data_IF_572740529426
#
_entry.id   IF_572740529426
#
_cell.length_a   1.000
_cell.length_b   1.000
_cell.length_c   1.000
_cell.angle_alpha   90.00
_cell.angle_beta   90.00
_cell.angle_gamma   90.00
#
_symmetry.space_group_name_H-M   'P 1'
#
loop_
_entity.id
_entity.type
_entity.pdbx_description
1 polymer ?
#
# COMPACT_ATOMS: atom_id res chain seq x y z
N UNK A 1 -15.77 -3.81 26.73
CA UNK A 1 -16.45 -3.95 25.34
C UNK A 1 -16.72 -2.63 24.43
N UNK A 2 -17.47 -1.10 24.47
CA UNK A 2 -17.23 -0.01 23.85
C UNK A 2 -16.02 0.50 24.22
N UNK A 3 -14.81 0.30 25.48
CA UNK A 3 -13.64 1.10 25.63
C UNK A 3 -12.62 0.16 24.79
N UNK A 4 -12.51 -1.34 25.11
CA UNK A 4 -11.61 -1.88 24.56
C UNK A 4 -12.13 -1.99 22.83
N UNK A 5 -12.86 -1.51 22.04
CA UNK A 5 -13.40 -1.98 20.71
C UNK A 5 -12.59 -0.22 20.05
N UNK A 6 -12.70 1.01 20.95
CA UNK A 6 -12.14 1.82 20.73
C UNK A 6 -10.35 2.36 20.73
N UNK A 7 -9.96 1.39 21.96
CA UNK A 7 -8.85 1.29 22.21
C UNK A 7 -8.43 -0.27 20.96
N UNK A 8 -8.81 -0.58 20.40
CA UNK A 8 -7.90 -1.62 19.76
C UNK A 8 -8.03 -0.59 18.10
N UNK A 9 -9.50 -0.07 17.70
CA UNK A 9 -9.02 0.76 16.27
C UNK A 9 -8.02 1.93 16.86
N UNK A 10 -7.97 2.28 17.33
CA UNK A 10 -6.59 3.13 17.99
C UNK A 10 -5.39 2.89 18.00
N UNK A 11 -5.16 1.29 18.41
CA UNK A 11 -4.04 0.69 17.72
C UNK A 11 -3.98 0.08 16.92
N UNK A 12 -4.69 -0.03 15.88
CA UNK A 12 -4.74 -0.22 14.47
C UNK A 12 -4.36 1.08 13.33
N UNK A 13 -5.15 1.97 13.86
CA UNK A 13 -4.58 3.31 13.22
C UNK A 13 -3.20 3.47 13.81
N UNK A 14 -2.86 3.78 14.46
CA UNK A 14 -1.29 4.19 14.93
C UNK A 14 -0.03 3.04 14.31
N UNK A 15 -0.56 1.83 14.09
CA UNK A 15 -0.06 0.30 13.05
C UNK A 15 0.35 0.88 11.96
N UNK A 16 -1.23 1.22 11.38
CA UNK A 16 -1.52 1.87 10.30
C UNK A 16 -0.44 2.87 9.59
N UNK A 17 -0.16 3.52 10.08
CA UNK A 17 0.96 5.43 9.91
C UNK A 17 1.97 4.68 10.60
N UNK A 18 2.23 3.83 11.17
CA UNK A 18 3.34 3.36 11.22
C UNK A 18 4.21 2.64 9.85
N UNK A 19 3.24 1.62 9.50
CA UNK A 19 3.65 1.22 8.06
C UNK A 19 3.74 1.96 6.86
N UNK A 20 2.72 3.28 7.26
CA UNK A 20 2.84 4.28 5.71
C UNK A 20 4.35 5.14 6.22
N UNK A 21 4.34 5.29 7.03
CA UNK A 21 5.67 6.23 7.55
C UNK A 21 6.89 5.13 7.31
N UNK A 22 6.86 3.93 7.22
CA UNK A 22 8.25 2.99 6.64
C UNK A 22 7.93 3.07 5.35
N UNK A 23 6.80 2.81 4.23
CA UNK A 23 7.02 2.90 3.15
C UNK A 23 6.94 4.55 2.50
N UNK A 24 7.20 5.11 3.00
CA UNK A 24 7.59 6.95 2.89
C UNK A 24 9.01 7.35 2.92
N UNK A 25 9.64 6.72 3.75
CA UNK A 25 10.58 6.04 3.78
C UNK A 25 11.64 5.49 2.96
N UNK A 26 10.90 4.38 2.68
CA UNK A 26 11.56 3.64 1.44
C UNK A 26 11.34 4.68 0.10
N UNK A 27 10.02 5.07 0.06
CA UNK A 27 9.67 6.27 -1.41
C UNK A 27 11.04 7.12 -1.27
N UNK A 28 11.50 7.71 -0.24
CA UNK A 28 11.85 8.75 -0.37
C UNK A 28 13.61 8.24 -0.93
N UNK A 29 14.20 7.08 -0.12
CA UNK A 29 15.02 6.07 -0.43
C UNK A 29 15.18 6.10 -2.27
N UNK A 30 14.12 5.05 -2.66
CA UNK A 30 14.24 4.89 -4.36
C UNK A 30 13.96 6.74 -4.99
N UNK A 31 13.39 7.34 -4.23
CA UNK A 31 13.74 8.67 -5.37
C UNK A 31 15.29 9.34 -5.38
N UNK A 32 15.68 9.37 -3.86
CA UNK A 32 17.11 9.58 -4.24
C UNK A 32 18.12 8.86 -4.51
N UNK A 33 17.99 7.92 -4.96
CA UNK A 33 18.63 6.75 -6.03
C UNK A 33 18.28 6.66 -7.27
N UNK A 34 17.75 7.69 -7.95
CA UNK A 34 16.38 7.53 -9.37
C UNK A 34 16.10 6.48 -9.68
N UNK A 35 15.47 5.41 -8.79
CA UNK A 35 15.04 3.73 -8.66
C UNK A 35 13.50 4.41 -9.15
N UNK A 36 12.48 5.50 -8.77
CA UNK A 36 11.53 5.45 -8.80
C UNK A 36 11.07 7.04 -8.13
N UNK A 37 9.42 7.43 -8.11
CA UNK A 37 9.09 8.41 -8.10
C UNK A 37 7.83 8.12 -7.88
N UNK A 38 7.55 8.01 -6.36
CA UNK A 38 6.12 7.16 -5.74
C UNK A 38 6.18 8.16 -4.28
N UNK A 39 4.76 8.27 -4.28
CA UNK A 39 4.24 9.32 -3.62
C UNK A 39 2.87 8.58 -2.81
N UNK A 40 2.34 8.99 -1.40
CA UNK A 40 1.20 9.04 -0.77
C UNK A 40 0.06 9.26 -1.43
N UNK A 41 -1.31 9.15 -2.28
CA UNK A 41 -2.36 10.08 -2.68
C UNK A 41 -2.98 10.17 -1.26
N UNK A 42 -2.97 11.78 -1.58
CA UNK A 42 -3.78 12.79 -0.39
C UNK A 42 -4.92 11.83 -0.48
N UNK A 43 -5.80 12.12 0.84
CA UNK A 43 -7.04 11.70 1.23
C UNK A 43 -7.68 12.89 0.57
N UNK A 44 -8.99 12.79 -0.45
CA UNK A 44 -9.53 14.14 -0.73
C UNK A 44 -10.08 14.66 -0.02
N UNK A 45 -10.21 15.71 -0.33
CA UNK A 45 -11.12 17.15 0.58
C UNK A 45 -11.93 17.42 -0.07
N UNK A 46 -12.47 17.95 0.48
CA UNK A 46 -13.64 19.09 -0.78
C UNK A 46 -13.61 20.79 0.35
N UNK A 47 -12.94 21.81 0.35
CA UNK A 47 -13.27 22.70 0.66
C UNK A 47 -14.58 23.13 1.30
N UNK A 48 -15.44 23.57 1.86
CA UNK A 48 -16.65 24.11 2.36
C UNK A 48 -16.54 25.29 1.97
N UNK A 49 -16.19 26.07 2.79
CA UNK A 49 -15.91 28.11 2.84
C UNK A 49 -14.58 27.98 4.02
N UNK A 50 -14.29 29.29 3.40
CA UNK A 50 -13.23 30.39 4.04
C UNK A 50 -12.96 30.16 5.20
N UNK A 51 -12.19 29.93 6.38
CA UNK A 51 -11.98 29.99 7.56
C UNK A 51 -11.36 30.99 7.63
N UNK A 52 -12.15 32.26 7.98
CA UNK A 52 -11.53 33.59 8.23
C UNK A 52 -11.03 34.07 6.91
N UNK A 53 -9.98 35.12 7.03
CA UNK A 53 -9.22 35.92 5.83
C UNK A 53 -8.95 35.04 5.19
N UNK A 54 -9.78 34.98 3.58
CA UNK A 54 -8.85 34.02 2.78
C UNK A 54 -7.28 34.00 1.67
N UNK A 55 -6.80 35.15 2.23
CA UNK A 55 -5.13 35.45 2.20
C UNK A 55 -4.26 34.44 3.05
N UNK A 56 -5.12 34.08 4.24
CA UNK A 56 -4.52 33.21 4.86
C UNK A 56 -4.36 31.39 4.69
N UNK A 57 -5.36 31.40 3.30
CA UNK A 57 -5.33 29.82 2.63
C UNK A 57 -6.15 29.05 3.84
N UNK A 58 -6.96 28.99 4.67
CA UNK A 58 -7.18 28.39 5.61
C UNK A 58 -8.79 28.26 5.17
N UNK A 59 -9.59 26.31 4.81
CA UNK A 59 -10.62 26.44 4.81
C UNK A 59 -11.07 25.35 5.64
N UNK A 60 -13.00 25.71 5.83
CA UNK A 60 -13.21 24.18 6.71
C UNK A 60 -13.30 23.43 5.44
N UNK A 61 -13.23 22.19 5.40
CA UNK A 61 -13.39 21.22 4.84
C UNK A 61 -14.36 19.94 4.78
N UNK A 62 -14.54 19.19 4.04
CA UNK A 62 -15.05 17.41 4.12
C UNK A 62 -14.54 16.25 3.49
N UNK A 63 -13.96 15.44 3.75
CA UNK A 63 -13.12 14.09 3.57
C UNK A 63 -14.82 13.71 2.07
N UNK A 64 -14.16 13.13 1.18
CA UNK A 64 -14.74 13.23 0.12
C UNK A 64 -14.24 11.34 0.31
N UNK A 65 -15.49 10.79 -0.13
CA UNK A 65 -15.80 9.38 -0.33
C UNK A 65 -14.81 8.65 -1.29
N UNK A 66 -14.03 9.54 -2.33
CA UNK A 66 -13.16 8.96 -3.47
C UNK A 66 -12.19 8.53 -2.78
N UNK A 67 -11.69 6.90 -2.41
CA UNK A 67 -11.07 6.07 -2.20
C UNK A 67 -9.79 6.30 -3.18
N UNK A 68 -8.93 6.45 -3.17
CA UNK A 68 -7.56 6.22 -4.17
C UNK A 68 -6.84 4.86 -2.93
N UNK A 69 -5.53 4.76 -4.68
CA UNK A 69 -4.63 3.69 -3.82
C UNK A 69 -3.65 4.63 -2.85
N UNK A 70 -3.31 3.79 -1.94
CA UNK A 70 -2.69 4.80 -0.61
C UNK A 70 -1.21 5.26 -1.95
N UNK A 71 -0.31 4.58 -2.22
CA UNK A 71 0.55 4.63 -3.25
C UNK A 71 0.43 4.76 -4.92
N UNK A 72 1.25 5.78 -5.60
CA UNK A 72 1.22 5.76 -6.88
C UNK A 72 2.37 6.96 -7.13
N UNK A 73 3.11 6.65 -8.11
CA UNK A 73 4.20 7.11 -8.76
C UNK A 73 4.57 6.22 -9.94
N UNK A 74 5.72 6.50 -10.27
CA UNK A 74 6.65 6.02 -11.62
C UNK A 74 8.05 5.18 -11.52
N UNK A 75 8.31 4.30 -12.54
CA UNK A 75 9.49 3.18 -11.82
C UNK A 75 10.42 4.25 -13.08
N UNK A 76 12.17 3.58 -12.95
CA UNK A 76 12.62 4.27 -14.06
C UNK A 76 12.61 3.35 -14.87
N UNK A 77 12.63 3.74 -15.89
CA UNK A 77 12.23 3.22 -17.92
C UNK A 77 10.49 3.82 -17.82
N UNK A 78 9.83 4.04 -16.85
CA UNK A 78 8.42 5.12 -17.00
C UNK A 78 7.38 4.05 -16.76
N UNK A 79 7.63 3.08 -16.24
CA UNK A 79 6.36 2.49 -15.96
C UNK A 79 5.59 2.63 -14.63
N UNK A 80 4.20 2.70 -15.12
CA UNK A 80 3.82 3.74 -13.62
C UNK A 80 3.60 2.40 -12.69
N UNK A 81 3.64 2.46 -11.34
CA UNK A 81 3.11 1.69 -9.84
C UNK A 81 1.97 2.45 -9.43
N UNK A 82 1.48 1.32 -8.55
CA UNK A 82 0.33 1.83 -7.73
C UNK A 82 0.08 0.80 -6.47
N UNK A 83 0.03 0.86 -5.69
CA UNK A 83 -0.24 -0.07 -4.70
C UNK A 83 -1.09 0.43 -3.32
N UNK A 84 -1.46 -0.62 -2.64
CA UNK A 84 -2.15 -0.75 -1.53
C UNK A 84 -1.18 -1.19 -0.14
N UNK A 85 -1.02 -0.60 1.11
CA UNK A 85 -0.54 -0.72 1.95
C UNK A 85 -1.49 -1.31 3.14
N UNK A 86 -1.23 -2.68 3.60
CA UNK A 86 -2.28 -2.71 4.62
C UNK A 86 -0.77 -3.40 5.88
N UNK A 87 -1.35 -3.80 6.80
CA UNK A 87 -0.91 -4.19 8.21
C UNK A 87 -1.99 -5.11 8.99
N UNK A 88 -1.12 -6.25 9.64
CA UNK A 88 -2.13 -6.98 10.55
C UNK A 88 -1.24 -7.19 12.02
N UNK A 89 -1.97 -7.50 13.10
CA UNK A 89 -1.43 -8.09 13.58
C UNK A 89 -1.97 -9.56 14.15
N UNK A 90 -2.57 -10.24 13.61
CA UNK A 90 -2.81 -11.41 13.28
C UNK A 90 -2.03 -12.22 11.88
N UNK A 91 -2.52 -13.40 11.96
CA UNK A 91 -1.65 -14.24 11.61
C UNK A 91 -2.30 -14.73 9.90
N UNK A 92 -3.23 -14.06 9.48
CA UNK A 92 -3.85 -13.99 7.79
C UNK A 92 -4.28 -12.59 8.05
N UNK A 93 -4.73 -12.38 7.02
CA UNK A 93 -5.28 -11.08 6.20
C UNK A 93 -5.92 -11.27 5.01
N UNK A 94 -7.69 -11.18 5.26
CA UNK A 94 -8.46 -10.86 4.14
C UNK A 94 -8.87 -10.35 3.26
N UNK A 95 -9.37 -11.38 1.96
CA UNK A 95 -8.97 -10.37 0.58
C UNK A 95 -9.61 -8.83 0.87
N UNK A 96 -11.33 -8.66 1.75
CA UNK A 96 -11.78 -7.59 2.24
C UNK A 96 -10.70 -6.31 2.95
N UNK A 97 -9.99 -6.67 3.16
CA UNK A 97 -8.58 -5.35 3.77
C UNK A 97 -8.12 -4.30 2.50
N UNK A 98 -9.00 -5.11 1.45
CA UNK A 98 -8.67 -4.28 0.73
C UNK A 98 -9.96 -3.56 -0.33
N UNK A 99 -10.98 -2.76 -0.01
CA UNK A 99 -11.76 -2.29 -0.57
C UNK A 99 -12.30 -2.58 -1.90
N UNK A 100 -13.56 -2.75 -2.30
CA UNK A 100 -14.08 -2.69 -3.60
C UNK A 100 -13.69 -1.85 -4.62
N UNK A 101 -13.40 -0.59 -4.18
CA UNK A 101 -13.04 0.37 -4.73
C UNK A 101 -11.34 0.59 -5.08
N UNK A 102 -10.62 0.09 -4.27
CA UNK A 102 -9.21 -0.04 -4.41
C UNK A 102 -8.62 -1.08 -5.46
N UNK A 103 -9.80 -2.30 -4.94
CA UNK A 103 -9.88 -3.15 -6.05
C UNK A 103 -10.00 -3.13 -7.54
N UNK A 104 -10.86 -1.75 -7.82
CA UNK A 104 -11.06 -1.66 -9.07
C UNK A 104 -10.21 -0.78 -9.56
N UNK A 105 -9.61 -0.04 -8.98
CA UNK A 105 -8.54 1.11 -9.34
C UNK A 105 -7.20 0.43 -9.70
N UNK A 106 -6.77 -0.72 -8.82
CA UNK A 106 -5.33 -1.73 -9.05
C UNK A 106 -6.25 -2.13 -10.39
N UNK A 107 -6.91 -2.75 -11.14
CA UNK A 107 -7.38 -3.53 -11.49
C UNK A 107 -7.08 -2.87 -12.81
N UNK A 108 -8.14 -1.36 -12.89
CA UNK A 108 -7.60 -0.65 -13.94
C UNK A 108 -6.18 -0.35 -14.31
N UNK A 109 -5.52 0.27 -13.54
CA UNK A 109 -4.00 0.16 -13.45
C UNK A 109 -2.97 -1.14 -14.23
N UNK A 110 -3.40 -2.27 -13.41
CA UNK A 110 -2.45 -3.60 -14.22
C UNK A 110 -2.90 -4.07 -15.45
N UNK A 111 -4.22 -3.15 -15.91
CA UNK A 111 -4.69 -3.85 -17.47
C UNK A 111 -3.87 -2.71 -18.08
N UNK A 112 -3.61 -1.76 -17.99
CA UNK A 112 -2.57 -0.15 -18.80
C UNK A 112 -1.19 -0.82 -18.10
N UNK A 113 -0.83 -1.83 -17.75
CA UNK A 113 0.62 -2.63 -17.90
C UNK A 113 1.07 -1.89 -16.29
N UNK A 114 0.74 -1.36 -15.74
CA UNK A 114 1.26 -0.77 -14.31
C UNK A 114 1.72 -1.84 -13.75
N UNK A 115 2.72 -1.26 -12.91
CA UNK A 115 2.85 -2.87 -11.55
C UNK A 115 1.86 -2.34 -10.64
N UNK A 116 0.97 -3.46 -10.42
CA UNK A 116 0.54 -3.69 -9.15
C UNK A 116 0.59 -4.11 -8.27
N UNK A 117 0.57 -3.71 -6.87
CA UNK A 117 0.62 -4.76 -5.81
C UNK A 117 -0.16 -4.45 -4.45
N UNK A 118 -0.20 -5.32 -3.30
CA UNK A 118 -0.38 -4.91 -1.73
C UNK A 118 0.64 -5.46 -1.53
N UNK A 119 1.32 -4.26 -0.36
CA UNK A 119 2.69 -4.15 0.73
C UNK A 119 1.84 -4.81 1.81
N UNK A 120 2.30 -5.87 2.68
CA UNK A 120 1.71 -6.21 3.46
C UNK A 120 2.35 -6.07 4.84
N UNK A 121 2.25 -6.37 6.12
CA UNK A 121 3.08 -5.87 6.99
C UNK A 121 2.31 -6.78 8.16
N UNK A 122 2.63 -8.21 8.56
CA UNK A 122 2.65 -8.98 9.19
C UNK A 122 3.25 -8.62 10.76
N UNK A 123 2.63 -8.15 12.14
CA UNK A 123 3.00 -7.48 13.48
C UNK A 123 4.53 -6.98 13.31
N UNK A 124 4.46 -6.18 12.34
CA UNK A 124 5.76 -5.50 11.75
C UNK A 124 7.37 -7.00 12.09
N UNK A 125 7.27 -8.01 11.90
CA UNK A 125 8.28 -8.32 11.92
C UNK A 125 8.38 -8.75 10.62
N UNK A 126 7.38 -9.44 9.49
CA UNK A 126 7.52 -9.97 8.06
C UNK A 126 6.70 -8.96 6.75
N UNK A 127 7.25 -8.76 6.29
CA UNK A 127 7.00 -7.70 5.43
C UNK A 127 6.67 -8.34 3.61
N UNK A 128 5.91 -8.27 2.84
CA UNK A 128 5.28 -8.88 1.93
C UNK A 128 4.90 -8.11 0.60
N UNK A 129 5.09 -8.45 -0.67
CA UNK A 129 5.51 -7.75 -1.76
C UNK A 129 4.30 -8.44 -2.23
N UNK A 130 2.39 -8.66 -2.34
CA UNK A 130 1.90 -9.27 -3.15
C UNK A 130 1.25 -8.97 -4.65
N UNK A 131 1.89 -9.67 -5.64
CA UNK A 131 1.27 -8.45 -6.87
C UNK A 131 -0.34 -8.85 -7.01
N UNK A 132 -1.10 -7.98 -7.47
CA UNK A 132 -2.32 -7.60 -7.75
C UNK A 132 -3.21 -8.67 -8.07
N UNK A 133 -2.72 -9.53 -9.02
CA UNK A 133 -3.45 -10.88 -9.83
C UNK A 133 -3.29 -11.85 -8.45
N UNK A 134 -2.47 -12.11 -8.09
CA UNK A 134 -2.00 -13.21 -6.42
C UNK A 134 -3.22 -12.50 -5.40
N UNK A 135 -3.10 -11.53 -5.18
CA UNK A 135 -4.01 -10.95 -4.14
C UNK A 135 -5.72 -10.90 -4.31
N UNK A 136 -5.66 -10.82 -6.39
CA UNK A 136 -7.28 -10.81 -7.11
C UNK A 136 -7.57 -12.46 -6.76
N UNK A 137 -7.03 -13.29 -7.17
CA UNK A 137 -7.22 -14.50 -7.53
C UNK A 137 -6.64 -15.38 -6.30
N UNK A 138 -6.79 -15.02 -4.54
CA UNK A 138 -6.68 -16.15 -3.60
C UNK A 138 -7.88 -16.97 -3.80
N UNK A 139 -8.74 -17.17 -4.12
CA UNK A 139 -9.59 -18.01 -3.92
C UNK A 139 -9.23 -19.10 -4.84
N UNK A 140 -8.80 -18.83 -6.08
CA UNK A 140 -8.65 -19.29 -7.05
C UNK A 140 -6.77 -19.87 -6.79
N UNK A 141 -6.00 -19.73 -6.56
CA UNK A 141 -4.81 -19.35 -6.32
C UNK A 141 -4.89 -20.80 -4.37
N UNK A 142 -5.30 -20.52 -3.48
CA UNK A 142 -5.30 -20.78 -2.31
C UNK A 142 -6.81 -21.42 -1.85
N UNK A 143 -7.91 -21.51 -2.49
CA UNK A 143 -8.99 -22.03 -1.88
C UNK A 143 -9.92 -21.20 -1.24
N UNK A 144 -9.12 -20.15 -0.47
CA UNK A 144 -9.94 -19.67 0.18
C UNK A 144 -9.95 -18.04 0.25
N UNK A 145 -10.41 -17.01 0.32
CA UNK A 145 -10.38 -15.47 0.56
C UNK A 145 -9.36 -14.86 1.58
N UNK A 146 -7.98 -15.33 2.49
CA UNK A 146 -7.38 -14.67 3.01
C UNK A 146 -6.16 -15.10 2.60
N UNK A 147 -5.15 -14.65 3.05
CA UNK A 147 -3.79 -15.17 2.81
C UNK A 147 -2.93 -15.46 4.21
N UNK A 148 -2.57 -16.90 4.63
CA UNK A 148 -1.51 -16.94 6.13
C UNK A 148 0.12 -16.83 5.17
N UNK A 149 0.61 -16.08 6.36
CA UNK A 149 1.96 -15.78 6.13
C UNK A 149 2.79 -17.07 5.18
N UNK A 150 2.55 -18.73 6.48
CA UNK A 150 2.62 -20.09 5.45
C UNK A 150 2.87 -19.87 3.69
N UNK A 151 1.73 -19.38 3.04
CA UNK A 151 1.18 -19.38 1.91
C UNK A 151 1.92 -18.64 1.28
N UNK A 152 2.97 -17.48 1.70
CA UNK A 152 3.44 -16.21 0.69
C UNK A 152 4.73 -15.86 1.19
N UNK A 153 5.31 -16.78 1.42
CA UNK A 153 6.88 -16.92 1.49
C UNK A 153 7.80 -16.48 0.46
N UNK A 154 7.19 -16.61 -0.70
CA UNK A 154 7.79 -16.49 -2.38
C UNK A 154 7.96 -15.18 -2.27
N UNK A 155 7.14 -14.18 -1.19
CA UNK A 155 6.44 -12.34 -2.10
C UNK A 155 7.29 -12.03 -0.61
N UNK A 156 7.81 -12.38 0.00
CA UNK A 156 8.59 -11.85 1.55
C UNK A 156 9.26 -11.03 0.89
N UNK A 157 9.76 -9.88 1.51
CA UNK A 157 10.66 -8.56 1.02
C UNK A 157 11.37 -8.04 2.40
N UNK A 158 12.73 -7.89 2.32
CA UNK A 158 13.74 -7.39 3.12
C UNK A 158 13.79 -6.11 3.59
N UNK A 159 14.34 -5.95 4.37
CA UNK A 159 14.97 -4.46 4.91
C UNK A 159 16.58 -4.36 4.52
N UNK A 160 16.93 -3.70 3.37
CA UNK A 160 18.48 -3.17 2.92
C UNK A 160 19.16 -2.39 4.54
N UNK A 161 20.53 -2.52 4.39
CA UNK A 161 20.98 -2.04 5.45
C UNK A 161 20.87 -0.45 6.33
N UNK A 162 20.19 0.35 5.55
CA UNK A 162 19.91 1.61 5.87
C UNK A 162 17.90 1.28 6.57
N UNK A 163 17.64 0.13 7.04
CA UNK A 163 16.11 -0.26 7.18
C UNK A 163 15.23 0.10 6.26
N UNK A 164 15.77 0.12 5.03
CA UNK A 164 14.56 0.45 3.95
C UNK A 164 13.74 -0.26 3.51
N UNK A 165 12.38 -0.55 3.34
CA UNK A 165 11.96 -1.73 2.82
C UNK A 165 12.42 -1.84 1.15
N UNK A 166 12.36 -2.93 0.76
CA UNK A 166 13.40 -3.23 -0.26
C UNK A 166 11.98 -3.88 -1.65
N UNK A 167 10.98 -3.69 -1.67
CA UNK A 167 9.79 -3.59 -1.96
C UNK A 167 9.65 -3.69 -3.86
N UNK A 168 10.89 -2.94 -3.94
CA UNK A 168 11.15 -3.06 -5.81
C UNK A 168 12.38 -3.82 -6.09
N UNK A 169 13.29 -4.62 -5.46
CA UNK A 169 13.96 -5.64 -5.59
C UNK A 169 13.04 -6.67 -6.05
N UNK A 170 13.51 -7.59 -6.75
CA UNK A 170 13.13 -9.17 -7.26
C UNK A 170 12.62 -9.98 -5.72
N UNK A 171 11.29 -10.57 -5.96
CA UNK A 171 11.43 -11.64 -4.65
C UNK A 171 11.20 -13.07 -5.46
N UNK A 172 11.21 -14.23 -4.76
CA UNK A 172 11.86 -15.42 -5.47
C UNK A 172 10.29 -16.01 -5.82
N UNK A 173 8.82 -15.30 -6.06
CA UNK A 173 7.87 -16.32 -6.62
C UNK A 173 7.08 -15.74 -7.70
N UNK A 174 8.09 -14.34 -8.11
CA UNK A 174 7.35 -13.08 -8.90
C UNK A 174 8.12 -13.68 -10.61
N UNK A 175 7.22 -14.66 -11.50
CA UNK A 175 7.22 -15.37 -12.52
C UNK A 175 7.03 -13.93 -13.60
N UNK A 176 6.75 -12.70 -13.09
CA UNK A 176 5.74 -11.71 -14.07
C UNK A 176 6.12 -10.61 -13.18
N UNK A 177 6.69 -9.51 -14.03
CA UNK A 177 7.37 -7.87 -13.93
C UNK A 177 8.39 -7.94 -12.77
N UNK A 178 9.86 -8.40 -13.15
CA UNK A 178 11.09 -7.26 -12.38
C UNK A 178 10.52 -6.07 -12.80
N UNK A 179 10.33 -4.97 -11.92
CA UNK A 179 10.54 -3.93 -11.77
C UNK A 179 11.64 -2.67 -11.76
N UNK A 180 12.71 -3.32 -12.00
CA UNK A 180 13.93 -2.73 -11.70
C UNK A 180 15.10 -2.97 -13.11
N UNK A 181 14.18 -3.21 -14.13
CA UNK A 181 14.92 -3.36 -15.27
C UNK A 181 15.21 -1.69 -15.82
N UNK A 182 16.47 -1.56 -15.30
CA UNK A 182 17.27 -0.35 -16.31
C UNK A 182 17.94 -1.17 -17.25
#
# INVERSE_FOLDING_TARGET
MEYERRQQGRRAKYAGERFENMISAACNYYRSQNIADIEKTPEPMRPLKPYGDRRRGQYVAVFTKKAQNDYKGILNGGRCIAFEAKHTDADKIEASAVSDRQAELLENYEKMGASCFVLVSFKFEQFYRIPWSVWRDMKDIYGHKHLKRSEIQDYEIGLNHLGTLEFLKKTKGGTHNADTRA
#
